data_IF_726295154868
#
_entry.id   IF_726295154868
#
_cell.length_a   1.000
_cell.length_b   1.000
_cell.length_c   1.000
_cell.angle_alpha   90.00
_cell.angle_beta   90.00
_cell.angle_gamma   90.00
#
_symmetry.space_group_name_H-M   'P 1'
#
loop_
_entity.id
_entity.type
_entity.pdbx_description
1 polymer ?
#
# COMPACT_ATOMS: atom_id res chain seq x y z
N UNK A 1 9.65 31.35 54.52
CA UNK A 1 10.34 30.61 52.94
C UNK A 1 9.43 29.64 52.37
N UNK A 2 9.48 29.35 51.32
CA UNK A 2 8.98 28.05 50.93
C UNK A 2 10.26 27.75 49.59
N UNK A 3 10.24 26.44 49.75
CA UNK A 3 11.80 25.85 48.99
C UNK A 3 10.94 24.63 48.05
N UNK A 4 11.67 24.26 47.50
CA UNK A 4 10.56 23.41 47.17
C UNK A 4 12.20 22.41 45.98
N UNK A 5 12.09 20.29 46.35
CA UNK A 5 12.71 19.99 45.69
C UNK A 5 12.45 18.51 44.82
N UNK A 6 12.42 18.06 44.45
CA UNK A 6 13.96 17.93 43.56
C UNK A 6 14.22 19.58 42.89
N UNK A 7 13.12 19.96 42.54
CA UNK A 7 13.27 20.92 41.72
C UNK A 7 12.53 22.55 41.89
N UNK A 8 13.40 24.06 41.77
CA UNK A 8 12.44 25.18 42.03
C UNK A 8 11.71 25.20 41.23
N UNK A 9 10.70 26.02 41.63
CA UNK A 9 9.69 26.69 40.01
C UNK A 9 8.11 26.51 40.45
N UNK A 10 7.68 25.69 41.09
CA UNK A 10 6.77 25.11 41.97
C UNK A 10 5.56 26.28 42.45
N UNK A 11 4.50 26.18 41.89
CA UNK A 11 3.53 26.90 42.27
C UNK A 11 3.49 27.29 43.36
N UNK A 12 3.33 28.22 44.29
CA UNK A 12 2.63 28.11 45.66
C UNK A 12 1.78 28.59 46.20
N UNK A 13 0.99 28.07 47.16
CA UNK A 13 -0.02 28.24 47.68
C UNK A 13 -0.30 27.95 49.30
N UNK A 14 -0.50 29.08 49.69
CA UNK A 14 -0.85 29.56 50.81
C UNK A 14 -2.44 29.86 51.60
N UNK A 15 -3.07 28.78 52.24
CA UNK A 15 -4.19 28.84 52.53
C UNK A 15 -4.98 28.76 51.43
N UNK A 16 -4.69 28.09 50.31
CA UNK A 16 -5.12 27.94 49.25
C UNK A 16 -4.87 28.35 47.95
N UNK A 17 -4.55 30.34 49.03
CA UNK A 17 -4.76 31.38 47.97
C UNK A 17 -2.90 31.37 47.07
N UNK A 18 -2.71 31.31 45.84
CA UNK A 18 -1.70 31.35 45.23
C UNK A 18 -1.12 32.73 45.38
N UNK A 19 0.73 32.49 45.87
CA UNK A 19 1.53 33.28 45.94
C UNK A 19 2.48 33.66 45.38
N UNK A 20 2.85 32.70 44.58
CA UNK A 20 3.90 32.66 43.75
C UNK A 20 4.75 31.77 43.17
N UNK A 21 5.87 31.46 43.25
CA UNK A 21 6.22 30.23 42.58
C UNK A 21 7.86 29.98 43.77
N UNK A 22 8.41 28.84 44.30
CA UNK A 22 9.45 28.51 44.91
C UNK A 22 10.71 28.76 43.91
N UNK A 23 11.79 29.42 44.68
CA UNK A 23 11.59 29.62 46.01
C UNK A 23 11.24 30.85 46.37
N UNK A 24 9.97 31.28 47.14
CA UNK A 24 8.97 31.87 47.63
C UNK A 24 9.33 32.57 49.02
N UNK A 25 9.00 33.61 49.50
CA UNK A 25 9.33 34.71 50.16
C UNK A 25 8.22 35.31 50.55
N UNK A 26 7.18 35.31 51.29
CA UNK A 26 6.31 35.96 51.71
C UNK A 26 6.61 37.11 53.22
N UNK A 27 5.62 37.89 52.89
CA UNK A 27 6.26 39.10 53.69
C UNK A 27 5.68 38.70 54.95
N UNK A 28 5.13 39.77 55.84
CA UNK A 28 5.42 39.39 57.17
C UNK A 28 3.99 38.79 57.76
N UNK A 29 3.75 37.70 58.01
CA UNK A 29 2.40 36.83 58.78
C UNK A 29 2.38 36.87 60.03
N UNK A 30 1.04 36.73 60.67
CA UNK A 30 0.31 36.55 61.87
C UNK A 30 1.30 35.34 62.50
N UNK A 31 1.38 35.19 63.47
CA UNK A 31 1.83 33.70 64.21
C UNK A 31 0.07 33.21 64.10
N UNK A 32 0.53 31.48 63.54
CA UNK A 32 -0.56 30.62 63.58
C UNK A 32 -0.39 29.46 62.08
N UNK A 33 -0.99 28.72 62.24
CA UNK A 33 -0.95 27.42 61.53
C UNK A 33 -1.11 28.39 59.97
N UNK A 34 -0.41 27.58 59.03
CA UNK A 34 -0.37 27.97 57.73
C UNK A 34 -0.34 26.40 56.63
N UNK A 35 -1.33 26.29 55.90
CA UNK A 35 -1.32 25.35 54.94
C UNK A 35 -0.34 25.43 53.67
N UNK A 36 0.65 24.95 52.97
CA UNK A 36 1.85 25.68 52.11
C UNK A 36 1.16 24.53 51.20
N UNK A 37 0.87 24.49 50.28
CA UNK A 37 0.58 23.52 49.08
C UNK A 37 1.35 24.47 47.86
N UNK A 38 1.99 22.94 47.03
CA UNK A 38 3.11 23.29 45.58
C UNK A 38 2.54 22.62 44.65
N UNK A 39 2.34 22.95 44.03
CA UNK A 39 2.14 22.11 42.39
C UNK A 39 2.88 22.96 41.22
N UNK A 40 3.49 21.76 40.75
CA UNK A 40 4.22 21.60 39.42
C UNK A 40 3.96 20.86 38.25
N UNK A 41 4.37 20.86 37.24
CA UNK A 41 3.61 20.16 36.43
C UNK A 41 4.75 18.67 36.50
N UNK A 42 3.97 17.66 36.27
CA UNK A 42 5.42 15.89 36.24
C UNK A 42 5.43 16.06 37.75
N UNK A 43 4.85 16.54 38.69
CA UNK A 43 5.26 16.68 39.94
C UNK A 43 3.85 16.09 40.47
N UNK A 44 3.64 15.55 41.91
CA UNK A 44 2.95 15.15 42.24
C UNK A 44 2.89 16.38 43.27
N UNK A 45 1.28 16.87 43.35
CA UNK A 45 0.78 18.07 44.39
C UNK A 45 1.48 17.62 45.61
N UNK A 46 2.32 18.47 47.07
CA UNK A 46 2.42 18.33 48.31
C UNK A 46 1.88 19.64 48.70
N UNK A 47 1.50 19.20 49.90
CA UNK A 47 0.59 20.05 51.02
C UNK A 47 1.03 19.90 52.12
N UNK A 48 1.43 20.54 53.05
CA UNK A 48 2.02 20.42 54.55
C UNK A 48 1.39 21.91 55.18
N UNK A 49 1.49 21.54 56.61
CA UNK A 49 0.80 22.87 57.47
C UNK A 49 2.30 23.16 58.24
N UNK A 50 2.30 24.07 58.27
CA UNK A 50 3.61 25.11 58.97
C UNK A 50 3.11 26.18 59.59
N UNK A 51 3.54 25.97 60.98
CA UNK A 51 3.19 26.88 61.94
C UNK A 51 3.93 28.62 61.67
N UNK A 52 4.25 29.74 61.76
CA UNK A 52 4.68 30.61 62.07
C UNK A 52 4.06 31.14 63.20
N UNK A 53 5.75 31.39 64.18
CA UNK A 53 6.24 32.26 65.42
C UNK A 53 6.60 33.38 65.15
N UNK A 54 5.80 34.17 66.25
CA UNK A 54 6.49 35.83 66.07
C UNK A 54 7.99 36.16 66.05
N UNK A 55 8.40 36.80 65.54
CA UNK A 55 9.75 37.08 65.43
C UNK A 55 10.73 36.31 65.01
N UNK A 56 10.28 35.08 63.97
CA UNK A 56 10.65 34.00 63.48
C UNK A 56 10.51 34.12 61.97
N UNK A 57 11.89 33.67 61.13
CA UNK A 57 11.54 33.02 59.99
C UNK A 57 10.65 31.32 59.89
N UNK A 58 9.84 30.81 59.75
CA UNK A 58 9.49 29.80 58.81
C UNK A 58 10.16 29.06 58.09
N UNK A 59 10.97 27.77 57.33
CA UNK A 59 11.41 27.48 56.49
C UNK A 59 10.10 26.12 56.34
N UNK A 60 9.55 26.33 55.08
CA UNK A 60 8.96 24.70 53.97
C UNK A 60 9.75 24.47 53.14
N UNK A 61 10.17 23.36 53.75
CA UNK A 61 10.61 22.71 52.56
C UNK A 61 9.78 21.43 51.93
N UNK A 62 9.57 21.90 50.72
CA UNK A 62 8.07 20.81 50.04
C UNK A 62 8.84 20.20 49.11
N UNK A 63 9.38 18.59 49.64
CA UNK A 63 9.90 17.46 48.84
C UNK A 63 8.56 16.96 47.96
N UNK A 64 8.52 17.20 46.60
CA UNK A 64 7.69 16.77 45.43
C UNK A 64 8.09 15.62 45.49
N UNK A 65 7.08 14.32 45.07
CA UNK A 65 7.75 13.05 44.32
C UNK A 65 7.19 13.41 42.48
N UNK A 66 8.16 12.74 41.95
CA UNK A 66 8.35 13.18 40.38
C UNK A 66 6.88 12.18 39.95
N UNK A 67 6.32 12.40 39.07
CA UNK A 67 5.00 11.79 38.55
C UNK A 67 5.26 11.98 37.25
N UNK A 68 6.57 11.31 36.62
CA UNK A 68 6.84 11.22 35.26
C UNK A 68 8.41 10.28 35.31
N UNK A 69 8.73 9.78 34.34
CA UNK A 69 9.99 8.48 33.77
C UNK A 69 10.09 9.51 32.92
N UNK A 70 11.57 9.18 32.25
CA UNK A 70 12.28 9.41 31.00
C UNK A 70 11.32 8.12 29.94
N UNK A 71 11.00 8.42 29.02
CA UNK A 71 10.37 7.79 27.59
C UNK A 71 11.29 7.85 26.58
N UNK A 72 12.11 6.91 25.71
CA UNK A 72 12.51 7.16 24.74
C UNK A 72 12.13 5.91 23.43
N UNK A 73 11.75 6.73 22.28
CA UNK A 73 10.48 6.01 21.24
C UNK A 73 11.59 6.47 19.79
N UNK A 74 12.16 5.24 19.35
CA UNK A 74 12.83 5.11 18.29
C UNK A 74 11.99 4.27 17.02
N UNK A 75 12.32 4.88 16.27
CA UNK A 75 11.51 4.34 14.60
C UNK A 75 12.63 4.59 13.68
N UNK A 76 11.74 3.98 12.36
CA UNK A 76 12.95 4.86 11.29
C UNK A 76 12.59 6.02 11.29
N UNK A 77 14.13 6.33 10.38
CA UNK A 77 14.63 8.23 10.70
C UNK A 77 13.86 8.70 9.95
N UNK A 78 12.80 8.56 9.10
CA UNK A 78 12.08 9.45 8.17
C UNK A 78 10.36 9.68 8.51
N UNK A 79 10.41 8.97 9.89
CA UNK A 79 9.08 9.22 10.26
C UNK A 79 8.51 9.84 11.58
N UNK A 80 7.52 10.31 11.60
CA UNK A 80 7.43 11.39 12.92
C UNK A 80 6.71 10.96 13.97
N UNK A 81 7.20 10.93 15.11
CA UNK A 81 6.53 10.81 16.11
C UNK A 81 5.87 11.57 17.36
N UNK A 82 4.62 11.14 17.77
CA UNK A 82 3.53 11.52 18.72
C UNK A 82 3.07 10.96 19.69
N UNK A 83 2.75 11.36 21.19
CA UNK A 83 2.90 10.96 21.89
C UNK A 83 1.53 12.02 22.80
N UNK A 84 0.77 11.18 22.62
CA UNK A 84 -0.94 11.44 23.29
C UNK A 84 -1.33 12.91 22.05
N UNK A 85 -1.34 12.66 20.98
CA UNK A 85 -1.28 13.37 19.59
C UNK A 85 0.06 14.21 19.29
N UNK A 86 0.39 14.48 20.46
CA UNK A 86 1.47 16.21 20.22
C UNK A 86 2.51 15.22 19.48
N UNK A 87 3.18 15.99 18.82
CA UNK A 87 4.35 15.55 17.70
C UNK A 87 5.47 16.83 18.76
N UNK A 88 6.61 15.36 19.13
CA UNK A 88 7.52 15.17 19.84
C UNK A 88 8.78 15.10 18.65
N UNK A 89 8.68 14.23 18.25
CA UNK A 89 9.96 14.20 17.02
C UNK A 89 9.88 13.38 15.58
N UNK A 90 11.04 13.54 15.51
CA UNK A 90 11.53 12.51 14.14
C UNK A 90 12.21 11.05 14.35
N UNK A 91 11.83 10.48 14.04
CA UNK A 91 12.89 8.69 14.12
C UNK A 91 13.38 8.28 15.40
N UNK A 92 13.42 9.25 16.25
CA UNK A 92 13.66 9.35 17.37
C UNK A 92 13.64 10.67 18.67
N UNK A 93 13.22 9.81 19.62
CA UNK A 93 12.93 10.95 20.72
C UNK A 93 13.06 10.57 22.05
N UNK A 94 13.50 11.49 23.10
CA UNK A 94 13.76 11.38 24.08
C UNK A 94 13.07 12.40 25.08
N UNK A 95 12.50 12.07 26.34
CA UNK A 95 11.96 13.02 27.32
C UNK A 95 10.93 12.42 28.32
N UNK A 96 10.94 13.67 29.08
CA UNK A 96 9.56 13.37 30.07
C UNK A 96 8.39 13.21 29.89
N UNK A 97 7.65 12.02 30.37
CA UNK A 97 5.92 11.65 30.24
C UNK A 97 5.77 11.60 31.39
N UNK A 98 4.48 12.00 31.42
CA UNK A 98 3.69 11.66 32.93
C UNK A 98 3.64 10.29 33.25
N UNK A 99 3.55 9.60 34.37
CA UNK A 99 3.23 7.74 34.67
C UNK A 99 1.67 7.81 33.93
N UNK A 100 1.16 6.31 33.49
CA UNK A 100 -0.33 6.14 33.32
C UNK A 100 0.17 5.80 31.92
N UNK A 101 -1.02 5.64 31.32
CA UNK A 101 -1.56 5.45 30.00
C UNK A 101 -1.04 6.21 29.05
N UNK A 102 -0.08 6.32 27.98
CA UNK A 102 -0.33 6.85 26.71
C UNK A 102 -0.11 6.35 25.44
N UNK A 103 -0.29 7.03 24.21
CA UNK A 103 -0.19 6.25 22.99
C UNK A 103 0.29 7.08 22.20
N UNK A 104 1.51 6.15 21.72
CA UNK A 104 3.13 6.69 20.96
C UNK A 104 1.91 6.04 19.23
N UNK A 105 2.16 7.45 18.52
CA UNK A 105 1.66 7.27 17.11
C UNK A 105 3.17 7.29 16.25
N UNK A 106 3.42 6.71 15.36
CA UNK A 106 4.45 6.75 13.94
C UNK A 106 3.64 7.40 12.86
N UNK A 107 4.01 8.30 12.56
CA UNK A 107 3.13 8.58 11.23
C UNK A 107 3.92 9.37 10.16
N UNK A 108 3.64 8.62 8.73
CA UNK A 108 4.60 8.77 7.41
C UNK A 108 3.92 9.14 6.26
N UNK A 109 4.11 10.54 5.66
CA UNK A 109 3.40 10.67 4.40
C UNK A 109 2.91 9.81 3.55
N UNK A 110 1.35 9.12 3.00
CA UNK A 110 1.43 7.79 2.14
C UNK A 110 1.56 6.70 3.36
N UNK A 111 1.56 6.51 4.04
CA UNK A 111 1.99 5.48 4.75
C UNK A 111 0.75 5.11 6.48
N UNK A 112 0.30 3.80 6.74
CA UNK A 112 -0.25 3.23 7.68
C UNK A 112 0.46 3.60 8.85
N UNK A 113 -0.73 4.79 9.52
CA UNK A 113 -0.22 4.89 10.96
C UNK A 113 0.26 3.93 12.18
N UNK A 114 1.22 3.75 12.28
CA UNK A 114 1.72 2.58 13.64
C UNK A 114 0.80 3.31 15.08
N UNK A 115 -0.22 2.55 15.65
CA UNK A 115 -0.47 3.04 17.18
C UNK A 115 0.18 1.99 18.01
N UNK A 116 0.68 2.05 19.02
CA UNK A 116 1.11 1.27 20.16
C UNK A 116 0.75 2.00 21.77
N UNK A 117 0.37 1.40 22.41
CA UNK A 117 -0.46 1.68 23.65
C UNK A 117 0.60 1.43 24.39
N UNK A 118 1.33 2.14 25.79
CA UNK A 118 2.19 1.42 26.81
C UNK A 118 1.04 2.11 28.15
N UNK A 119 2.10 1.56 28.87
CA UNK A 119 2.03 2.20 30.26
C UNK A 119 3.59 2.33 31.48
N UNK A 120 3.48 3.45 31.78
CA UNK A 120 4.74 4.14 32.29
C UNK A 120 4.12 4.09 33.94
N UNK A 121 5.26 3.30 34.36
CA UNK A 121 5.28 3.08 35.57
C UNK A 121 6.25 3.95 36.63
N UNK A 122 6.10 4.43 37.31
CA UNK A 122 6.74 5.50 38.31
C UNK A 122 8.10 5.22 38.58
N UNK A 123 9.22 6.10 38.39
CA UNK A 123 10.51 5.74 38.67
C UNK A 123 11.09 4.71 37.36
N UNK A 124 10.22 4.19 36.48
CA UNK A 124 11.29 3.08 35.25
C UNK A 124 10.99 3.96 33.90
N UNK A 125 12.17 4.26 34.28
CA UNK A 125 12.57 4.79 32.48
C UNK A 125 12.14 3.47 31.44
N UNK A 126 11.62 3.76 30.34
CA UNK A 126 10.94 2.76 29.34
C UNK A 126 11.65 3.10 27.57
N UNK A 127 12.55 2.39 27.33
CA UNK A 127 12.83 2.04 25.63
C UNK A 127 11.85 1.74 24.71
N UNK A 128 11.65 2.32 23.93
CA UNK A 128 10.09 1.88 23.08
C UNK A 128 10.75 1.77 21.38
N UNK A 129 10.69 0.54 21.04
CA UNK A 129 10.95 0.47 19.59
C UNK A 129 9.48 0.19 18.55
N UNK A 130 9.19 1.64 17.92
CA UNK A 130 8.20 1.09 17.04
C UNK A 130 8.30 0.79 15.29
N UNK A 131 7.51 -0.24 15.49
CA UNK A 131 7.99 -0.40 13.85
C UNK A 131 7.84 0.45 12.81
N UNK A 132 7.90 0.42 11.58
CA UNK A 132 8.13 1.93 10.70
C UNK A 132 6.50 1.63 9.80
N UNK A 133 6.40 2.70 9.84
CA UNK A 133 4.73 2.43 9.10
C UNK A 133 5.20 1.78 7.88
N UNK A 134 3.97 1.22 7.21
CA UNK A 134 4.24 0.57 5.45
C UNK A 134 3.45 1.79 4.69
N UNK A 135 4.05 1.26 3.76
CA UNK A 135 3.79 2.21 2.46
C UNK A 135 2.26 2.11 2.16
N UNK A 136 0.84 3.28 1.86
CA UNK A 136 0.12 2.45 1.13
C UNK A 136 -0.45 2.53 -0.20
N UNK A 137 -0.33 1.48 -0.78
CA UNK A 137 -0.03 1.09 -2.40
C UNK A 137 -0.94 1.06 -2.77
N UNK A 138 -1.29 1.19 -4.27
CA UNK A 138 -2.25 0.93 -5.74
C UNK A 138 -1.37 -0.09 -6.29
N UNK A 139 -1.86 -0.29 -7.48
CA UNK A 139 -1.77 -0.98 -8.56
C UNK A 139 -1.70 0.26 -9.81
N UNK A 140 -0.88 0.03 -10.92
CA UNK A 140 -0.75 0.55 -12.27
C UNK A 140 -0.51 -0.49 -13.38
N UNK A 141 -1.58 -0.30 -14.32
CA UNK A 141 -1.15 -1.33 -15.56
C UNK A 141 -0.76 -0.27 -16.81
N UNK A 142 0.14 -0.61 -17.72
CA UNK A 142 0.19 0.52 -18.45
C UNK A 142 0.20 -0.34 -20.32
N UNK A 143 -0.25 -0.10 -20.96
CA UNK A 143 -0.37 -0.60 -21.95
C UNK A 143 0.01 0.56 -23.39
N UNK A 144 0.52 0.29 -24.50
CA UNK A 144 0.97 0.65 -25.35
C UNK A 144 0.86 0.80 -26.95
N UNK A 145 0.52 1.54 -27.93
CA UNK A 145 0.50 1.02 -29.15
C UNK A 145 1.46 2.51 -30.15
N UNK A 146 2.54 1.24 -30.68
CA UNK A 146 2.83 0.39 -30.45
C UNK A 146 3.53 -0.25 -28.65
N UNK A 147 3.61 -1.36 -28.62
CA UNK A 147 3.90 -2.35 -27.34
C UNK A 147 5.68 -2.34 -27.43
N UNK A 148 6.05 -2.71 -26.71
CA UNK A 148 7.32 -2.34 -25.93
C UNK A 148 7.77 -1.14 -26.03
N UNK A 149 7.30 -0.32 -25.40
CA UNK A 149 7.77 1.28 -24.94
C UNK A 149 8.02 1.15 -23.30
N UNK A 150 9.12 1.36 -22.95
CA UNK A 150 9.57 1.81 -21.55
C UNK A 150 8.68 2.59 -21.01
N UNK A 151 8.28 1.73 -19.81
CA UNK A 151 7.57 2.78 -18.97
C UNK A 151 8.31 2.85 -17.61
N UNK A 152 8.44 4.15 -17.25
CA UNK A 152 9.28 5.60 -16.51
C UNK A 152 7.86 6.03 -15.72
N UNK A 153 8.02 5.48 -14.48
CA UNK A 153 7.47 5.95 -13.19
C UNK A 153 8.18 7.28 -12.47
N UNK A 154 7.93 8.35 -12.08
CA UNK A 154 8.91 9.28 -11.22
C UNK A 154 10.62 8.89 -11.72
N UNK A 155 10.88 9.08 -12.92
CA UNK A 155 12.27 8.86 -13.22
C UNK A 155 12.69 7.13 -13.44
N UNK A 156 11.87 5.99 -12.68
CA UNK A 156 12.39 4.73 -12.63
C UNK A 156 11.97 4.07 -13.55
N UNK A 157 12.76 3.49 -13.90
CA UNK A 157 12.01 2.37 -15.40
C UNK A 157 12.00 1.07 -15.01
N UNK A 158 10.31 0.85 -15.01
CA UNK A 158 10.05 -0.44 -14.73
C UNK A 158 9.60 -1.66 -15.91
N UNK A 159 10.11 -1.10 -17.01
CA UNK A 159 10.24 -2.35 -17.68
C UNK A 159 9.72 -1.48 -19.02
N UNK A 160 9.55 -2.82 -20.24
CA UNK A 160 8.26 -1.99 -21.09
C UNK A 160 7.05 -2.66 -21.14
N UNK A 161 6.23 -1.93 -22.29
CA UNK A 161 4.86 -2.25 -22.18
C UNK A 161 4.29 -3.50 -23.02
N UNK A 162 3.58 -4.44 -22.49
CA UNK A 162 2.83 -3.86 -21.27
C UNK A 162 3.35 -4.23 -20.11
N UNK A 163 2.82 -3.48 -19.03
CA UNK A 163 3.72 -3.68 -17.88
C UNK A 163 2.42 -3.49 -16.39
N UNK A 164 2.44 -4.57 -16.08
CA UNK A 164 2.17 -4.19 -14.50
C UNK A 164 2.96 -3.86 -13.38
N UNK A 165 2.69 -3.17 -12.53
CA UNK A 165 3.60 -2.21 -11.34
C UNK A 165 2.50 -2.43 -10.18
N UNK A 166 3.00 -3.34 -9.68
CA UNK A 166 2.70 -3.50 -7.82
C UNK A 166 3.22 -2.65 -6.97
N UNK A 167 2.87 -2.29 -6.21
CA UNK A 167 2.90 -1.65 -4.90
C UNK A 167 3.63 -0.15 -4.98
N UNK A 168 3.18 0.55 -5.83
CA UNK A 168 2.87 2.11 -5.95
C UNK A 168 2.62 2.95 -5.08
N UNK A 169 3.14 3.35 -4.48
CA UNK A 169 2.88 4.59 -3.58
C UNK A 169 1.31 5.20 -3.66
N UNK A 170 0.47 5.47 -3.21
CA UNK A 170 -0.54 6.32 -3.23
C UNK A 170 -0.54 7.95 -3.58
N UNK A 171 -1.36 8.49 -4.55
CA UNK A 171 -0.71 10.14 -5.01
C UNK A 171 -0.43 10.43 -6.32
N UNK A 172 -0.32 11.56 -6.45
CA UNK A 172 0.77 12.20 -8.03
C UNK A 172 1.53 10.85 -8.42
N UNK A 173 1.78 10.71 -9.68
CA UNK A 173 3.00 10.33 -10.53
C UNK A 173 3.14 10.41 -11.57
N UNK A 174 4.25 10.88 -11.95
CA UNK A 174 4.65 11.18 -13.02
C UNK A 174 5.01 9.39 -13.75
N UNK A 175 4.16 9.63 -14.76
CA UNK A 175 4.34 7.99 -16.09
C UNK A 175 4.98 8.63 -17.41
N UNK A 176 5.61 8.59 -17.79
CA UNK A 176 6.70 8.39 -19.37
C UNK A 176 6.60 7.00 -19.98
N UNK A 177 6.09 7.22 -21.08
CA UNK A 177 6.62 6.35 -22.18
C UNK A 177 7.66 6.93 -22.81
N UNK A 178 8.55 5.94 -23.12
CA UNK A 178 9.63 5.90 -24.48
C UNK A 178 9.92 5.10 -24.72
N UNK A 179 9.56 5.31 -26.88
CA UNK A 179 10.05 4.05 -27.60
C UNK A 179 11.18 4.93 -28.35
N UNK A 180 11.75 4.07 -29.04
CA UNK A 180 12.58 4.84 -30.55
C UNK A 180 11.82 5.03 -31.64
N UNK A 181 12.12 5.86 -31.99
CA UNK A 181 11.17 6.31 -33.43
C UNK A 181 9.91 7.14 -33.14
N UNK A 182 9.82 6.99 -32.34
CA UNK A 182 8.45 7.79 -31.37
C UNK A 182 8.72 9.08 -29.92
N UNK A 183 7.43 9.78 -30.52
CA UNK A 183 7.37 11.23 -29.28
C UNK A 183 7.53 10.87 -28.02
N UNK A 184 8.66 10.64 -27.20
CA UNK A 184 8.03 10.34 -25.75
C UNK A 184 6.49 10.75 -25.13
N UNK A 185 5.78 10.12 -24.18
CA UNK A 185 4.00 10.26 -24.28
C UNK A 185 5.16 10.76 -22.18
N UNK A 186 4.25 11.77 -21.86
CA UNK A 186 4.64 11.89 -20.40
C UNK A 186 2.76 12.58 -19.89
N UNK A 187 2.56 12.00 -18.89
CA UNK A 187 1.24 11.93 -18.06
C UNK A 187 1.16 11.83 -16.65
N UNK A 188 0.44 13.09 -16.20
CA UNK A 188 0.07 12.76 -14.56
C UNK A 188 -0.59 11.59 -13.89
N UNK A 189 -0.79 10.92 -13.48
CA UNK A 189 -1.80 9.77 -12.75
C UNK A 189 -1.73 9.68 -11.24
N UNK A 190 -2.81 9.30 -11.07
CA UNK A 190 -3.36 9.15 -9.08
C UNK A 190 -3.30 7.99 -8.85
N UNK A 191 -2.57 7.02 -8.01
CA UNK A 191 -2.90 5.82 -7.68
C UNK A 191 -3.69 5.89 -6.28
N UNK A 192 -4.10 5.25 -6.00
CA UNK A 192 -5.56 5.28 -4.97
C UNK A 192 -5.25 3.57 -4.31
N UNK A 193 -5.67 4.28 -2.90
CA UNK A 193 -4.94 2.40 -2.14
C UNK A 193 -6.07 1.47 -2.53
N UNK A 194 -5.15 0.10 -2.99
CA UNK A 194 -5.77 -0.91 -3.15
C UNK A 194 -6.40 -0.90 -4.59
N UNK A 195 -6.62 0.18 -5.32
CA UNK A 195 -6.73 0.03 -6.58
C UNK A 195 -6.00 -0.31 -8.13
N UNK A 196 -6.54 -0.59 -9.03
CA UNK A 196 -5.57 -0.65 -10.29
C UNK A 196 -5.90 0.47 -11.10
N UNK A 197 -4.81 1.34 -11.19
CA UNK A 197 -5.13 1.96 -12.78
C UNK A 197 -4.59 1.78 -14.07
N UNK A 198 -5.50 1.72 -14.75
CA UNK A 198 -4.93 1.09 -16.44
C UNK A 198 -4.63 1.77 -17.40
N UNK A 199 -3.55 2.32 -17.64
CA UNK A 199 -3.37 3.35 -18.92
C UNK A 199 -2.54 2.64 -20.10
N UNK A 200 -4.14 2.96 -20.99
CA UNK A 200 -3.78 2.79 -22.05
C UNK A 200 -3.42 3.94 -23.35
N UNK A 201 -1.89 3.76 -24.21
CA UNK A 201 -1.89 5.28 -24.46
C UNK A 201 -1.38 4.96 -25.95
N UNK A 202 -1.52 5.44 -26.69
CA UNK A 202 -1.10 5.32 -28.19
C UNK A 202 -0.17 6.80 -28.36
N UNK A 203 1.44 5.90 -28.80
CA UNK A 203 2.55 6.62 -29.44
C UNK A 203 2.60 7.31 -30.53
N UNK A 204 2.86 8.33 -30.86
CA UNK A 204 2.72 9.26 -32.08
C UNK A 204 4.27 8.76 -32.81
N UNK A 205 4.34 8.71 -33.82
CA UNK A 205 5.31 8.37 -34.37
C UNK A 205 6.27 9.81 -34.19
N UNK A 206 7.66 9.77 -34.23
CA UNK A 206 8.52 11.18 -34.42
C UNK A 206 9.00 11.32 -35.67
N UNK A 207 8.50 12.39 -36.18
CA UNK A 207 8.45 13.04 -37.77
C UNK A 207 9.71 12.95 -37.94
N UNK A 208 11.26 13.49 -36.73
CA UNK A 208 12.21 13.35 -37.29
C UNK A 208 13.29 12.32 -37.87
N UNK A 209 12.53 10.94 -37.16
CA UNK A 209 13.02 9.89 -37.41
C UNK A 209 12.53 9.49 -38.61
N UNK A 210 11.46 9.78 -38.86
CA UNK A 210 11.31 9.19 -40.33
C UNK A 210 11.79 10.11 -41.81
N UNK A 211 12.08 11.24 -41.51
CA UNK A 211 12.87 11.98 -42.68
C UNK A 211 14.13 11.31 -43.01
N UNK A 212 15.01 10.66 -42.07
CA UNK A 212 16.53 10.37 -42.02
C UNK A 212 16.59 8.70 -42.10
N UNK A 213 15.56 7.89 -42.32
CA UNK A 213 15.48 6.59 -42.76
C UNK A 213 15.31 7.09 -44.74
N UNK A 214 16.03 7.71 -45.37
CA UNK A 214 16.30 7.76 -46.53
C UNK A 214 15.19 6.54 -47.30
N UNK A 215 14.12 7.22 -47.72
CA UNK A 215 13.64 7.05 -49.22
C UNK A 215 14.05 5.41 -49.44
N UNK A 216 13.89 4.43 -48.61
CA UNK A 216 12.69 3.37 -49.51
C UNK A 216 11.51 3.28 -49.70
N UNK A 217 11.21 3.77 -51.09
CA UNK A 217 10.00 4.03 -51.79
C UNK A 217 9.35 2.77 -50.78
N UNK A 218 7.69 3.17 -50.44
CA UNK A 218 7.36 1.74 -50.31
C UNK A 218 7.19 0.94 -51.76
N UNK A 219 8.18 -0.01 -52.14
CA UNK A 219 7.83 -1.33 -52.39
C UNK A 219 6.26 -1.18 -52.21
N UNK A 220 5.69 -1.26 -53.15
CA UNK A 220 4.54 -2.10 -52.42
C UNK A 220 4.98 -3.67 -52.58
N UNK A 221 4.49 -4.17 -51.06
CA UNK A 221 4.90 -5.43 -50.70
C UNK A 221 3.44 -6.01 -50.98
N UNK A 222 4.08 -6.41 -52.47
CA UNK A 222 2.77 -7.14 -52.96
C UNK A 222 2.06 -8.18 -52.11
N UNK A 223 0.25 -7.79 -51.59
CA UNK A 223 0.18 -8.60 -51.14
C UNK A 223 -0.19 -10.36 -51.00
N UNK A 224 0.77 -10.85 -52.12
CA UNK A 224 1.05 -12.16 -53.12
C UNK A 224 2.05 -12.94 -52.47
N UNK A 225 2.15 -12.74 -50.92
CA UNK A 225 3.31 -14.02 -50.58
C UNK A 225 1.94 -14.59 -49.81
N UNK A 226 1.72 -15.99 -49.82
CA UNK A 226 1.04 -16.48 -49.01
C UNK A 226 1.81 -16.69 -47.15
N UNK A 227 0.93 -16.57 -46.26
CA UNK A 227 1.52 -16.84 -44.92
C UNK A 227 0.53 -18.05 -44.43
N UNK A 228 1.99 -18.92 -44.19
CA UNK A 228 1.09 -20.43 -43.44
C UNK A 228 1.19 -19.49 -41.50
N UNK A 229 0.50 -19.96 -40.89
CA UNK A 229 0.35 -19.76 -39.47
C UNK A 229 0.12 -20.30 -38.35
N UNK A 230 0.52 -20.48 -37.06
CA UNK A 230 0.24 -21.72 -35.74
C UNK A 230 -0.03 -20.42 -35.29
N UNK A 231 -1.36 -20.38 -34.22
CA UNK A 231 -1.20 -19.59 -33.06
C UNK A 231 -1.93 -20.47 -32.28
N UNK A 232 -0.96 -20.00 -30.74
CA UNK A 232 -1.65 -20.77 -29.37
C UNK A 232 -3.40 -19.82 -28.76
N UNK A 233 -3.99 -20.05 -28.87
CA UNK A 233 -5.10 -19.64 -28.30
C UNK A 233 -5.00 -19.80 -26.63
N UNK A 234 -5.80 -19.07 -25.67
CA UNK A 234 -6.49 -19.28 -24.55
C UNK A 234 -7.63 -18.39 -24.56
N UNK A 235 -8.56 -18.84 -24.28
CA UNK A 235 -10.12 -18.31 -24.08
C UNK A 235 -10.41 -18.49 -22.46
N UNK A 236 -11.13 -17.66 -21.94
CA UNK A 236 -11.79 -17.51 -20.27
C UNK A 236 -13.10 -17.25 -20.40
N UNK A 237 -14.01 -17.92 -19.88
CA UNK A 237 -15.48 -18.02 -19.72
C UNK A 237 -15.65 -17.57 -18.53
N UNK A 238 -16.73 -16.64 -18.15
CA UNK A 238 -17.66 -16.13 -16.85
C UNK A 238 -18.20 -17.57 -15.88
N UNK A 239 -17.75 -18.44 -16.64
CA UNK A 239 -17.73 -20.04 -15.87
C UNK A 239 -16.36 -19.93 -15.65
N UNK A 240 -15.63 -20.13 -14.28
CA UNK A 240 -14.07 -20.21 -14.65
C UNK A 240 -13.58 -21.51 -14.76
N UNK A 241 -13.62 -21.50 -16.21
CA UNK A 241 -12.64 -22.57 -17.18
C UNK A 241 -11.56 -21.90 -17.94
N UNK A 242 -11.11 -22.11 -18.27
CA UNK A 242 -9.57 -22.02 -18.81
C UNK A 242 -9.55 -22.89 -20.16
N UNK A 243 -9.85 -22.76 -21.41
CA UNK A 243 -9.42 -23.03 -22.65
C UNK A 243 -8.66 -22.67 -23.39
N UNK A 244 -7.62 -23.85 -23.79
CA UNK A 244 -6.13 -23.88 -24.70
C UNK A 244 -6.76 -24.42 -26.41
N UNK A 245 -5.45 -23.79 -27.23
CA UNK A 245 -6.68 -24.47 -28.39
C UNK A 245 -5.08 -23.94 -29.11
N UNK A 246 -5.10 -24.34 -30.43
CA UNK A 246 -4.23 -24.26 -31.70
C UNK A 246 -5.27 -23.81 -32.65
N UNK A 247 -4.42 -22.97 -33.38
CA UNK A 247 -5.09 -22.31 -34.96
C UNK A 247 -4.00 -22.19 -35.77
N UNK A 248 -4.27 -23.63 -36.62
CA UNK A 248 -3.18 -23.44 -37.93
C UNK A 248 -4.46 -22.61 -39.09
N UNK A 249 -3.57 -22.07 -40.02
CA UNK A 249 -4.24 -21.10 -41.07
C UNK A 249 -3.44 -20.95 -42.66
N UNK A 250 -3.70 -20.62 -43.23
CA UNK A 250 -2.77 -20.31 -44.45
C UNK A 250 -3.72 -18.96 -45.24
N UNK A 251 -2.95 -18.05 -45.34
CA UNK A 251 -4.02 -16.65 -46.39
C UNK A 251 -2.65 -16.13 -47.21
N UNK A 252 -2.92 -16.11 -48.27
CA UNK A 252 -3.12 -14.99 -49.32
C UNK A 252 -3.77 -13.32 -49.01
N UNK A 253 -4.90 -13.85 -49.92
CA UNK A 253 -5.50 -12.29 -49.50
C UNK A 253 -7.08 -12.85 -48.94
N UNK A 254 -7.51 -13.99 -49.50
CA UNK A 254 -8.20 -14.92 -49.01
C UNK A 254 -7.90 -16.12 -48.34
N UNK A 255 -8.21 -17.08 -47.56
CA UNK A 255 -7.61 -18.32 -47.00
C UNK A 255 -8.46 -18.96 -45.82
N UNK A 256 -7.75 -20.05 -45.52
CA UNK A 256 -9.00 -20.67 -44.46
C UNK A 256 -7.81 -20.92 -43.43
N UNK A 257 -8.83 -21.06 -42.13
CA UNK A 257 -8.29 -21.77 -40.74
C UNK A 257 -8.86 -22.96 -40.50
N UNK A 258 -8.06 -23.35 -39.17
CA UNK A 258 -8.73 -24.34 -38.65
C UNK A 258 -8.68 -24.45 -37.14
N UNK A 259 -9.15 -24.47 -36.21
CA UNK A 259 -9.31 -23.96 -34.30
C UNK A 259 -9.33 -25.24 -33.66
N UNK A 260 -8.78 -25.84 -33.11
CA UNK A 260 -9.39 -26.60 -31.81
C UNK A 260 -8.96 -26.32 -30.54
N UNK A 261 -9.66 -26.10 -29.77
CA UNK A 261 -9.90 -25.96 -28.26
C UNK A 261 -10.13 -27.00 -27.25
N UNK A 262 -9.49 -26.85 -26.31
CA UNK A 262 -9.89 -28.05 -25.00
C UNK A 262 -9.67 -27.32 -23.61
N UNK A 263 -10.29 -27.66 -22.82
CA UNK A 263 -9.68 -27.68 -21.65
C UNK A 263 -9.16 -28.38 -20.51
N UNK A 264 -8.46 -29.49 -21.72
CA UNK A 264 -7.78 -30.70 -21.30
C UNK A 264 -8.84 -31.93 -20.00
N UNK A 265 -9.38 -31.32 -19.54
CA UNK A 265 -9.97 -32.50 -18.68
C UNK A 265 -10.24 -33.33 -19.61
N UNK A 266 -10.92 -33.57 -20.90
CA UNK A 266 -11.04 -34.76 -21.81
C UNK A 266 -9.84 -35.75 -21.75
N UNK A 267 -8.61 -35.34 -21.15
CA UNK A 267 -7.20 -36.04 -21.45
C UNK A 267 -6.93 -36.30 -19.79
N UNK A 268 -6.79 -35.81 -18.85
CA UNK A 268 -7.15 -35.81 -17.89
C UNK A 268 -7.70 -36.12 -16.34
N UNK A 269 -9.11 -35.79 -16.86
CA UNK A 269 -10.39 -36.66 -15.93
C UNK A 269 -10.33 -37.51 -15.60
N UNK A 270 -9.76 -38.20 -14.21
CA UNK A 270 -9.12 -39.58 -14.10
C UNK A 270 -10.75 -40.78 -14.35
N UNK A 271 -10.90 -41.95 -14.06
CA UNK A 271 -11.72 -42.63 -14.40
C UNK A 271 -13.20 -42.47 -12.81
N UNK A 272 -13.65 -41.63 -13.49
CA UNK A 272 -15.21 -40.81 -12.68
C UNK A 272 -15.97 -42.59 -12.79
N UNK A 273 -15.47 -43.46 -14.03
CA UNK A 273 -16.52 -44.32 -14.29
C UNK A 273 -16.70 -45.24 -13.21
N UNK A 274 -15.63 -45.42 -12.51
CA UNK A 274 -15.45 -47.07 -11.53
C UNK A 274 -16.39 -46.77 -10.23
N UNK A 275 -16.34 -45.53 -10.05
CA UNK A 275 -16.98 -45.25 -8.43
C UNK A 275 -18.76 -45.10 -8.69
N UNK A 276 -19.01 -45.57 -9.73
CA UNK A 276 -20.70 -45.23 -9.55
C UNK A 276 -21.90 -46.56 -9.66
N UNK A 277 -21.38 -47.52 -9.33
CA UNK A 277 -21.90 -48.52 -9.09
C UNK A 277 -21.86 -49.23 -7.92
N UNK A 278 -21.82 -48.95 -6.60
CA UNK A 278 -22.24 -49.61 -5.35
C UNK A 278 -24.09 -49.57 -5.45
N UNK A 279 -24.24 -50.91 -5.14
CA UNK A 279 -25.68 -51.75 -5.74
C UNK A 279 -27.00 -51.08 -5.50
N UNK A 280 -26.89 -49.75 -4.54
CA UNK A 280 -28.10 -49.71 -4.13
C UNK A 280 -28.37 -47.99 -3.81
N UNK A 281 -27.31 -46.77 -4.27
CA UNK A 281 -27.49 -45.50 -3.84
C UNK A 281 -26.66 -44.63 -4.62
N UNK A 282 -27.47 -44.15 -5.19
CA UNK A 282 -26.73 -42.99 -6.29
C UNK A 282 -26.24 -42.13 -5.25
N UNK A 283 -25.18 -41.81 -4.87
CA UNK A 283 -24.67 -40.72 -4.28
C UNK A 283 -23.97 -39.50 -4.91
N UNK A 284 -24.63 -38.22 -5.08
CA UNK A 284 -23.61 -37.58 -5.90
C UNK A 284 -22.52 -36.66 -4.67
N UNK A 285 -21.54 -36.49 -4.92
CA UNK A 285 -20.68 -36.21 -4.23
C UNK A 285 -20.83 -33.81 -3.71
N UNK A 286 -21.96 -33.89 -4.73
CA UNK A 286 -21.90 -32.51 -5.30
C UNK A 286 -20.60 -31.76 -6.24
N UNK A 287 -19.43 -32.39 -6.90
CA UNK A 287 -18.40 -32.03 -7.70
C UNK A 287 -18.84 -32.51 -9.10
N UNK A 288 -18.78 -31.61 -10.39
CA UNK A 288 -18.85 -32.00 -11.37
C UNK A 288 -17.61 -31.62 -12.13
N UNK A 289 -16.98 -32.60 -13.01
CA UNK A 289 -15.84 -32.17 -14.22
C UNK A 289 -16.75 -31.49 -15.44
N UNK A 290 -15.96 -30.61 -16.43
CA UNK A 290 -16.87 -30.06 -16.99
C UNK A 290 -15.53 -30.66 -18.58
N UNK A 291 -15.82 -31.24 -20.10
CA UNK A 291 -14.65 -31.88 -20.28
C UNK A 291 -15.03 -30.54 -21.85
N UNK A 292 -14.44 -29.94 -22.50
CA UNK A 292 -14.78 -29.34 -23.34
C UNK A 292 -13.98 -29.52 -24.62
N UNK A 293 -14.62 -29.79 -25.79
CA UNK A 293 -13.29 -29.94 -27.29
C UNK A 293 -14.45 -28.99 -28.44
N UNK A 294 -13.69 -28.11 -28.85
CA UNK A 294 -14.67 -27.67 -30.05
C UNK A 294 -13.23 -28.03 -31.32
N UNK A 295 -13.85 -27.71 -32.68
CA UNK A 295 -13.27 -27.62 -33.66
C UNK A 295 -14.07 -26.97 -34.56
N UNK A 296 -13.18 -26.23 -35.25
CA UNK A 296 -13.50 -24.72 -35.98
C UNK A 296 -13.07 -24.60 -37.08
N UNK A 297 -13.50 -24.71 -38.32
CA UNK A 297 -12.88 -24.22 -39.43
C UNK A 297 -14.04 -23.17 -39.95
N UNK A 298 -13.17 -21.71 -40.81
CA UNK A 298 -13.35 -21.13 -41.70
C UNK A 298 -12.68 -20.40 -42.66
N UNK A 299 -13.44 -19.60 -43.24
CA UNK A 299 -12.57 -18.89 -44.06
C UNK A 299 -11.89 -17.60 -43.23
N UNK A 300 -10.48 -16.82 -44.09
CA UNK A 300 -9.68 -15.23 -43.44
C UNK A 300 -9.73 -14.91 -44.51
N UNK A 301 -9.84 -13.42 -44.03
CA UNK A 301 -9.59 -12.29 -45.12
C UNK A 301 -9.25 -11.59 -45.02
N UNK A 302 -7.73 -11.40 -45.39
CA UNK A 302 -6.29 -10.21 -45.12
C UNK A 302 -6.87 -8.95 -45.82
N UNK A 303 -7.03 -7.61 -44.43
CA UNK A 303 -7.23 -6.65 -45.04
C UNK A 303 -6.65 -6.21 -45.35
N UNK A 304 -5.97 -5.57 -44.24
CA UNK A 304 -4.10 -5.21 -43.97
C UNK A 304 -3.25 -5.99 -43.61
N UNK A 305 -1.84 -5.58 -43.67
CA UNK A 305 -0.95 -6.12 -42.35
C UNK A 305 -0.67 -5.53 -41.38
N UNK A 306 -0.75 -6.12 -40.11
CA UNK A 306 -1.47 -7.57 -39.98
C UNK A 306 -2.95 -7.76 -39.19
N UNK A 307 -3.70 -7.36 -40.10
CA UNK A 307 -5.50 -7.24 -39.76
C UNK A 307 -5.87 -8.32 -40.57
N UNK A 308 -6.66 -9.84 -39.81
CA UNK A 308 -7.34 -10.37 -40.80
C UNK A 308 -9.09 -10.66 -39.89
N UNK A 309 -9.75 -10.64 -40.96
CA UNK A 309 -10.68 -10.77 -40.34
C UNK A 309 -11.11 -12.81 -40.69
N UNK A 310 -11.61 -13.27 -39.81
CA UNK A 310 -11.59 -14.69 -39.82
C UNK A 310 -13.41 -14.87 -39.81
N UNK A 311 -14.37 -15.47 -40.49
CA UNK A 311 -15.88 -15.83 -40.48
C UNK A 311 -15.60 -17.96 -40.21
N UNK A 312 -15.80 -18.51 -39.42
CA UNK A 312 -16.05 -19.81 -39.33
C UNK A 312 -17.09 -20.29 -38.33
N UNK A 313 -17.29 -21.42 -38.59
CA UNK A 313 -18.38 -22.71 -38.42
C UNK A 313 -17.71 -23.59 -38.03
N UNK A 314 -18.29 -24.65 -36.83
CA UNK A 314 -17.88 -25.50 -36.04
C UNK A 314 -18.74 -26.15 -35.21
N UNK A 315 -18.10 -27.40 -34.85
CA UNK A 315 -18.99 -28.09 -33.88
C UNK A 315 -18.17 -28.29 -32.15
N UNK A 316 -18.98 -28.23 -31.78
CA UNK A 316 -18.11 -28.09 -30.14
C UNK A 316 -18.90 -29.62 -29.33
N UNK A 317 -18.47 -30.25 -28.43
CA UNK A 317 -18.54 -31.05 -27.81
C UNK A 317 -17.97 -30.91 -26.12
N UNK A 318 -19.58 -30.77 -25.43
CA UNK A 318 -19.11 -31.02 -23.70
C UNK A 318 -20.20 -31.76 -23.07
N UNK A 319 -19.28 -32.11 -22.11
CA UNK A 319 -19.27 -33.48 -21.42
C UNK A 319 -19.37 -32.77 -20.28
N UNK A 320 -20.56 -33.79 -19.34
CA UNK A 320 -20.59 -32.84 -18.05
C UNK A 320 -20.28 -34.54 -17.20
N UNK A 321 -19.18 -34.42 -16.55
CA UNK A 321 -19.47 -35.62 -15.20
C UNK A 321 -19.71 -35.61 -14.32
N UNK A 322 -20.81 -35.94 -13.19
CA UNK A 322 -20.59 -35.35 -12.02
C UNK A 322 -20.97 -36.47 -11.03
N UNK A 323 -20.03 -36.29 -10.21
CA UNK A 323 -19.28 -37.21 -8.70
C UNK A 323 -20.28 -37.16 -7.73
#
# INVERSE_FOLDING_TARGET
>A
NVTSTPESGALVFVNNKKVGTTPYKSDKLASGDYTVKVQKEMFATKEDVFTVTDGNTTAAKMDMSANFVTLTVNTDTTSDIYIDEERKGKGSWSGRVSTGSHMIEVKKDKHKTVIKEITLQQGIDQNVEVEAPKPICGFLEVTSNPMQADVIVDGKNYGKTPKRINNLIIGEHKLELQKQGYVALTKNITIKEGETLSVNEMLQADKETVDNNVAMKPKDKKLDKAINFVTLNAAYSVAPQTSFGLTYGHVKKVGFFVNAMTNFNFMFGGNAWEDMYNENEVIFSGKSSDARLSLIGGVMVKIADPVYVKLGAGYGMRVKCWE
#
